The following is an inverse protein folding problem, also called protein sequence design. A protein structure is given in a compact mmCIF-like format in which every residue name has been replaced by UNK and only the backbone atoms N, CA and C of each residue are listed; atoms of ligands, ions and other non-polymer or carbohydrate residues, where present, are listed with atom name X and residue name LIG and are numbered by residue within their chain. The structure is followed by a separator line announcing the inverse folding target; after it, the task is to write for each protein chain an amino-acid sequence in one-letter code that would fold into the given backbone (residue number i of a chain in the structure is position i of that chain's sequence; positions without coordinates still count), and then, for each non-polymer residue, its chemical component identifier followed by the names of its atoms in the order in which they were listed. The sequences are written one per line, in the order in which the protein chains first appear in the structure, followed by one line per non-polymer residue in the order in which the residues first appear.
data_IF_607488539150
#
_entry.id   IF_607488539150
#
_cell.length_a   1.000
_cell.length_b   1.000
_cell.length_c   1.000
_cell.angle_alpha   90.00
_cell.angle_beta   90.00
_cell.angle_gamma   90.00
#
_symmetry.space_group_name_H-M   'P 1'
#
loop_
_entity.id
_entity.type
_entity.pdbx_description
1 polymer ?
#
# COMPACT_ATOMS: atom_id res chain seq x y z
N UNK A 1 -12.07 -13.29 -22.92
CA UNK A 1 -11.42 -13.29 -21.90
C UNK A 1 -9.76 -13.74 -22.43
N UNK A 2 -9.45 -14.87 -23.34
CA UNK A 2 -8.13 -15.72 -23.10
C UNK A 2 -7.50 -14.91 -24.36
N UNK A 3 -8.16 -14.88 -25.07
CA UNK A 3 -8.02 -13.61 -26.49
C UNK A 3 -7.49 -12.28 -25.93
N UNK A 4 -8.34 -11.34 -24.98
CA UNK A 4 -7.42 -10.39 -24.74
C UNK A 4 -6.30 -10.60 -24.13
N UNK A 5 -6.22 -11.69 -23.04
CA UNK A 5 -5.30 -11.65 -22.49
C UNK A 5 -4.28 -12.50 -22.92
N UNK A 6 -3.54 -12.82 -24.05
CA UNK A 6 -3.49 -13.08 -25.18
C UNK A 6 -2.67 -11.98 -25.76
N UNK A 7 -3.58 -11.38 -25.75
CA UNK A 7 -2.99 -9.89 -26.63
C UNK A 7 -2.13 -9.01 -25.63
N UNK A 8 -2.42 -8.94 -24.37
CA UNK A 8 -2.18 -8.32 -23.45
C UNK A 8 -0.23 -8.49 -23.79
N UNK A 9 0.15 -9.95 -23.04
CA UNK A 9 0.98 -9.96 -23.39
C UNK A 9 2.09 -9.67 -24.87
N UNK A 10 1.54 -10.00 -26.07
CA UNK A 10 2.11 -9.55 -27.17
C UNK A 10 2.08 -8.23 -27.28
N UNK A 11 1.40 -7.75 -26.86
CA UNK A 11 1.49 -6.10 -26.34
C UNK A 11 2.77 -5.48 -25.43
N UNK A 12 2.76 -6.51 -24.82
CA UNK A 12 3.84 -6.19 -23.47
C UNK A 12 5.42 -6.59 -23.81
N UNK A 13 5.17 -8.18 -24.87
CA UNK A 13 6.44 -8.32 -25.55
C UNK A 13 6.77 -7.56 -26.30
N UNK A 14 6.40 -6.87 -27.19
CA UNK A 14 6.98 -5.88 -28.42
C UNK A 14 7.34 -4.48 -27.53
N UNK A 15 6.10 -4.34 -26.57
CA UNK A 15 6.87 -2.73 -26.17
C UNK A 15 8.27 -2.96 -25.45
N UNK A 16 8.53 -4.05 -24.60
CA UNK A 16 9.72 -4.41 -24.70
C UNK A 16 11.06 -4.74 -25.18
N UNK A 17 10.85 -4.65 -26.25
CA UNK A 17 11.47 -4.58 -27.62
C UNK A 17 11.97 -3.24 -27.18
N UNK A 18 11.87 -1.85 -26.90
CA UNK A 18 12.28 -0.82 -26.79
C UNK A 18 13.42 -0.80 -25.51
N UNK A 19 13.62 -1.51 -24.55
CA UNK A 19 14.41 -1.74 -23.74
C UNK A 19 14.64 -3.20 -23.29
N UNK A 20 15.38 -3.68 -24.41
CA UNK A 20 15.90 -5.42 -24.54
C UNK A 20 16.55 -5.92 -23.15
N UNK A 21 17.47 -4.63 -22.78
CA UNK A 21 18.48 -5.27 -21.48
C UNK A 21 17.99 -5.22 -20.19
N UNK A 22 16.74 -4.57 -19.87
CA UNK A 22 15.98 -4.03 -18.77
C UNK A 22 14.89 -5.07 -18.81
N UNK A 23 14.14 -5.73 -19.83
CA UNK A 23 13.20 -6.37 -19.92
C UNK A 23 12.94 -7.48 -20.51
N UNK A 24 14.51 -7.75 -20.48
CA UNK A 24 14.62 -9.18 -21.00
C UNK A 24 14.22 -10.32 -20.28
N UNK A 25 14.22 -10.59 -18.96
CA UNK A 25 13.66 -10.91 -17.75
C UNK A 25 11.68 -11.69 -18.32
N UNK A 26 11.36 -10.16 -18.03
CA UNK A 26 9.94 -10.42 -18.02
C UNK A 26 9.38 -10.93 -19.50
N UNK A 27 10.49 -10.29 -20.71
CA UNK A 27 9.89 -10.68 -22.22
C UNK A 27 9.85 -12.38 -22.07
N UNK A 28 10.83 -13.03 -21.50
CA UNK A 28 11.04 -14.55 -21.69
C UNK A 28 9.74 -14.85 -20.68
N UNK A 29 9.55 -14.32 -19.49
CA UNK A 29 8.55 -15.08 -18.65
C UNK A 29 6.90 -14.61 -19.89
N UNK A 30 6.52 -13.55 -20.27
CA UNK A 30 5.97 -13.50 -20.75
C UNK A 30 5.84 -14.72 -22.29
N UNK A 31 6.73 -14.74 -22.90
CA UNK A 31 6.42 -15.81 -23.56
C UNK A 31 6.60 -17.11 -23.48
N UNK A 32 6.87 -17.46 -22.06
CA UNK A 32 6.31 -18.91 -21.71
C UNK A 32 4.99 -18.76 -21.18
N UNK A 33 4.22 -18.17 -20.65
CA UNK A 33 3.06 -17.79 -20.57
C UNK A 33 2.34 -18.09 -21.63
N UNK A 34 2.24 -17.49 -23.12
CA UNK A 34 1.78 -17.57 -24.53
C UNK A 34 1.96 -18.68 -24.75
N UNK A 35 3.31 -19.62 -24.86
CA UNK A 35 3.42 -21.11 -24.44
C UNK A 35 2.10 -21.70 -24.20
N UNK A 36 2.23 -21.45 -22.75
CA UNK A 36 1.13 -22.51 -22.27
C UNK A 36 -0.52 -21.79 -21.60
N UNK A 37 -0.88 -20.59 -22.39
CA UNK A 37 -2.47 -19.89 -22.97
C UNK A 37 -2.47 -20.66 -24.44
N UNK A 38 -1.20 -21.02 -25.06
CA UNK A 38 -1.84 -21.27 -26.52
C UNK A 38 -2.22 -22.72 -26.62
N UNK A 39 -1.78 -23.50 -25.43
CA UNK A 39 -2.02 -25.11 -25.58
C UNK A 39 -3.49 -25.02 -24.95
N UNK A 40 -4.29 -23.99 -24.35
CA UNK A 40 -5.07 -23.95 -23.88
C UNK A 40 -6.73 -24.22 -24.90
N UNK A 41 -7.23 -25.30 -25.46
CA UNK A 41 -8.15 -25.56 -26.10
C UNK A 41 -9.36 -24.91 -26.25
N UNK A 42 -9.75 -25.08 -24.95
CA UNK A 42 -11.12 -24.50 -24.29
C UNK A 42 -11.10 -24.06 -23.05
N UNK A 43 -11.35 -22.48 -23.15
CA UNK A 43 -11.64 -22.22 -21.82
C UNK A 43 -12.58 -22.56 -21.09
N UNK A 44 -12.50 -23.24 -20.33
CA UNK A 44 -14.01 -23.37 -19.18
C UNK A 44 -14.63 -22.56 -19.17
N UNK A 45 -16.11 -22.37 -19.09
CA UNK A 45 -16.94 -21.64 -18.28
C UNK A 45 -16.53 -21.28 -17.14
N UNK A 46 -15.83 -19.21 -16.76
CA UNK A 46 -15.79 -18.85 -15.77
C UNK A 46 -17.00 -19.22 -14.86
N UNK A 47 -17.16 -20.00 -13.79
CA UNK A 47 -18.02 -20.19 -12.89
C UNK A 47 -17.42 -19.39 -11.72
N UNK A 48 -18.25 -18.82 -11.27
CA UNK A 48 -17.61 -17.54 -10.06
C UNK A 48 -17.21 -18.55 -8.96
N UNK A 49 -16.87 -18.60 -7.94
CA UNK A 49 -16.34 -19.37 -6.75
C UNK A 49 -16.56 -18.75 -5.80
N UNK A 50 -18.11 -18.97 -4.96
CA UNK A 50 -17.81 -18.32 -3.97
C UNK A 50 -17.69 -18.37 -2.62
N UNK A 51 -17.02 -19.68 -2.51
CA UNK A 51 -15.61 -20.52 -1.76
C UNK A 51 -15.15 -19.47 -1.04
N UNK A 52 -14.14 -18.63 -1.43
CA UNK A 52 -13.05 -17.89 -1.38
C UNK A 52 -13.42 -16.75 -0.23
N UNK A 53 -14.60 -16.14 -0.76
CA UNK A 53 -14.80 -15.18 0.10
C UNK A 53 -15.07 -15.52 2.23
N UNK A 54 -16.21 -16.47 1.72
CA UNK A 54 -16.84 -17.71 2.89
C UNK A 54 -15.75 -18.08 3.64
N UNK A 55 -14.51 -18.93 2.88
CA UNK A 55 -13.21 -19.31 3.84
C UNK A 55 -12.31 -18.58 4.52
N UNK A 56 -12.54 -16.70 4.53
CA UNK A 56 -11.87 -15.61 5.18
C UNK A 56 -12.73 -15.76 6.07
N UNK A 57 -14.00 -15.54 5.79
CA UNK A 57 -15.44 -15.25 7.32
C UNK A 57 -14.79 -16.74 8.58
N UNK A 58 -15.16 -17.96 7.66
CA UNK A 58 -15.03 -19.42 8.32
C UNK A 58 -13.66 -18.98 9.70
N UNK A 59 -12.43 -18.44 8.73
CA UNK A 59 -11.36 -18.78 9.67
C UNK A 59 -11.34 -17.65 10.79
N UNK A 60 -11.79 -16.55 10.20
CA UNK A 60 -11.90 -14.99 11.35
C UNK A 60 -12.96 -15.61 12.36
N UNK A 61 -14.41 -16.56 12.34
CA UNK A 61 -15.11 -17.04 13.33
C UNK A 61 -14.11 -18.13 14.18
N UNK A 62 -13.24 -18.83 13.27
CA UNK A 62 -12.52 -19.83 14.32
C UNK A 62 -11.56 -18.95 15.10
N UNK A 63 -10.66 -18.31 14.24
CA UNK A 63 -9.70 -17.01 15.37
C UNK A 63 -10.52 -16.35 16.61
N UNK A 64 -11.54 -16.31 16.03
CA UNK A 64 -12.04 -15.28 17.15
C UNK A 64 -12.79 -15.94 18.84
N UNK A 65 -12.53 -17.92 17.96
CA UNK A 65 -13.74 -18.23 18.80
C UNK A 65 -15.14 -17.75 19.04
N UNK A 66 -15.31 -17.41 17.83
CA UNK A 66 -17.29 -16.89 17.90
C UNK A 66 -18.28 -18.13 16.75
N UNK A 67 -18.50 -18.75 17.81
CA UNK A 67 -19.45 -19.81 17.48
C UNK A 67 -21.35 -19.88 17.28
N UNK A 68 -21.69 -19.08 18.32
CA UNK A 68 -22.66 -17.62 18.35
C UNK A 68 -22.65 -16.56 16.96
N UNK A 69 -22.88 -17.03 16.42
CA UNK A 69 -22.78 -15.75 14.80
C UNK A 69 -24.36 -15.94 14.07
N UNK A 70 -24.64 -14.84 13.47
CA UNK A 70 -25.42 -15.24 12.64
C UNK A 70 -25.25 -14.40 11.29
N UNK A 71 -25.28 -15.36 10.07
CA UNK A 71 -24.39 -14.53 8.76
C UNK A 71 -25.34 -14.55 7.58
N UNK A 72 -26.07 -13.43 7.96
CA UNK A 72 -26.94 -13.11 6.64
C UNK A 72 -26.22 -12.61 5.27
N UNK A 73 -26.78 -13.40 4.37
CA UNK A 73 -26.52 -13.28 3.14
C UNK A 73 -27.25 -12.32 1.85
N UNK A 74 -27.21 -11.40 1.37
CA UNK A 74 -28.21 -10.56 0.23
C UNK A 74 -28.38 -12.01 -0.55
N UNK A 75 -30.14 -12.23 -0.60
CA UNK A 75 -30.20 -12.99 -1.95
C UNK A 75 -30.03 -12.52 -3.18
N UNK A 76 -29.20 -13.44 -3.51
CA UNK A 76 -29.13 -13.56 -5.13
C UNK A 76 -30.10 -14.78 -5.89
N UNK A 77 -30.60 -14.05 -7.25
CA UNK A 77 -31.65 -14.49 -8.26
C UNK A 77 -32.96 -14.94 -8.03
N UNK A 78 -33.50 -16.00 -8.20
CA UNK A 78 -35.33 -16.02 -7.97
C UNK A 78 -35.51 -16.24 -6.57
N UNK A 79 -36.77 -15.46 -6.49
CA UNK A 79 -36.96 -16.00 -4.71
C UNK A 79 -36.91 -17.04 -3.90
N UNK A 80 -37.53 -18.60 -4.82
CA UNK A 80 -37.67 -19.75 -4.73
C UNK A 80 -36.70 -21.02 -4.66
N UNK A 81 -35.30 -20.56 -4.70
CA UNK A 81 -34.45 -21.26 -4.98
C UNK A 81 -33.02 -20.78 -3.87
N UNK A 82 -32.65 -21.84 -2.76
CA UNK A 82 -31.27 -21.19 -2.86
C UNK A 82 -30.41 -21.01 -3.35
N UNK A 83 -29.76 -19.60 -3.37
CA UNK A 83 -28.54 -19.18 -3.74
C UNK A 83 -27.55 -19.92 -4.01
N UNK A 84 -26.59 -19.68 -4.98
CA UNK A 84 -25.67 -20.38 -5.13
C UNK A 84 -24.38 -19.75 -3.79
N UNK A 85 -24.32 -18.76 -3.40
CA UNK A 85 -24.07 -17.62 -2.38
C UNK A 85 -24.19 -18.75 -1.11
N UNK A 86 -25.08 -18.73 -0.51
CA UNK A 86 -25.46 -19.70 1.10
C UNK A 86 -25.28 -20.91 0.49
N UNK A 87 -25.48 -21.88 -0.21
CA UNK A 87 -24.97 -22.89 -0.69
C UNK A 87 -23.78 -22.94 -0.70
N UNK A 88 -22.60 -22.32 -1.35
CA UNK A 88 -21.49 -22.50 -0.85
C UNK A 88 -20.59 -21.95 0.31
N UNK A 89 -21.68 -20.79 1.33
CA UNK A 89 -21.33 -20.78 2.52
C UNK A 89 -21.45 -22.16 3.44
N UNK A 90 -22.23 -22.51 3.33
CA UNK A 90 -22.99 -23.65 4.10
C UNK A 90 -21.52 -25.17 3.69
N UNK A 91 -21.35 -25.07 2.52
CA UNK A 91 -20.53 -25.89 2.35
C UNK A 91 -19.16 -25.85 2.85
N UNK A 92 -18.90 -24.51 3.31
CA UNK A 92 -18.08 -24.30 4.10
C UNK A 92 -17.67 -24.64 5.85
N UNK A 93 -19.06 -24.64 6.06
CA UNK A 93 -19.07 -25.04 7.51
C UNK A 93 -20.12 -23.69 8.04
N UNK A 94 -20.30 -22.82 7.27
CA UNK A 94 -21.33 -21.46 7.96
C UNK A 94 -22.69 -21.93 8.27
N UNK A 95 -22.60 -23.53 8.82
CA UNK A 95 -24.06 -23.59 9.11
C UNK A 95 -25.41 -22.40 9.42
N UNK A 96 -24.91 -21.15 10.66
CA UNK A 96 -25.88 -19.92 10.89
C UNK A 96 -25.98 -19.25 10.08
N UNK A 97 -26.00 -19.77 8.44
CA UNK A 97 -26.21 -18.97 7.63
C UNK A 97 -27.80 -18.79 6.91
N UNK A 98 -28.62 -17.75 6.58
CA UNK A 98 -29.61 -17.32 6.08
C UNK A 98 -29.38 -16.23 4.89
N UNK A 99 -30.20 -15.90 3.98
CA UNK A 99 -30.88 -15.25 3.38
C UNK A 99 -31.49 -14.57 3.40
N UNK A 100 -31.83 -12.94 3.15
CA UNK A 100 -32.75 -12.01 3.37
C UNK A 100 -32.20 -11.05 2.10
N UNK A 101 -33.81 -10.24 1.80
CA UNK A 101 -33.58 -9.00 1.13
C UNK A 101 -32.76 -8.17 1.51
N UNK A 102 -32.17 -7.09 0.43
CA UNK A 102 -31.30 -5.82 1.50
C UNK A 102 -32.39 -5.05 1.52
N UNK A 103 -34.06 -5.19 1.05
CA UNK A 103 -35.04 -3.97 1.43
C UNK A 103 -35.45 -4.57 3.00
N UNK A 104 -35.57 -5.73 3.03
CA UNK A 104 -35.65 -6.26 4.35
C UNK A 104 -34.60 -6.23 5.72
N UNK A 105 -33.72 -6.05 5.33
CA UNK A 105 -32.43 -6.10 6.45
C UNK A 105 -31.58 -5.12 6.08
N UNK A 106 -31.57 -3.93 7.37
CA UNK A 106 -30.66 -2.65 7.36
C UNK A 106 -29.38 -2.98 7.10
N UNK A 107 -28.43 -4.43 7.94
CA UNK A 107 -27.22 -4.66 7.67
C UNK A 107 -26.81 -5.11 6.51
N UNK A 108 -27.50 -5.57 5.63
CA UNK A 108 -27.06 -5.89 4.46
C UNK A 108 -27.39 -4.40 3.69
N UNK A 109 -28.25 -3.89 3.45
CA UNK A 109 -27.77 -2.29 2.91
C UNK A 109 -26.75 -1.51 3.33
N UNK A 110 -26.32 -1.71 4.48
CA UNK A 110 -24.77 -0.97 5.24
C UNK A 110 -23.65 -1.33 4.63
N UNK A 111 -23.67 -2.92 4.54
CA UNK A 111 -22.96 -3.50 4.21
C UNK A 111 -22.47 -3.22 2.43
N UNK A 112 -23.56 -3.22 1.57
CA UNK A 112 -23.72 -3.35 0.31
C UNK A 112 -23.23 -1.72 0.13
N UNK A 113 -23.57 -0.20 0.94
CA UNK A 113 -22.97 0.80 0.71
C UNK A 113 -21.30 0.59 1.31
N UNK A 114 -20.70 -0.02 2.07
CA UNK A 114 -19.19 -0.02 2.35
C UNK A 114 -18.80 -0.98 1.02
N UNK A 115 -19.26 -1.96 0.86
CA UNK A 115 -18.78 -2.67 -0.59
C UNK A 115 -18.62 -2.11 -1.31
N UNK A 116 -19.80 -1.01 -1.80
CA UNK A 116 -19.92 -0.02 -2.76
C UNK A 116 -18.67 1.01 -2.59
N UNK A 117 -18.59 1.72 -1.63
CA UNK A 117 -17.53 2.78 -1.38
C UNK A 117 -16.22 2.09 -1.46
N UNK A 118 -15.90 0.93 -1.23
CA UNK A 118 -14.15 0.19 -1.33
C UNK A 118 -13.94 -0.17 -2.43
N UNK A 119 -14.67 -0.39 -3.04
CA UNK A 119 -14.88 -1.22 -3.77
C UNK A 119 -14.72 0.31 -5.17
N UNK A 120 -15.62 1.41 -5.35
CA UNK A 120 -15.19 2.26 -6.45
C UNK A 120 -13.91 3.24 -5.92
N UNK A 121 -13.19 2.92 -4.32
CA UNK A 121 -12.41 4.22 -4.11
C UNK A 121 -10.77 2.75 -4.58
N UNK A 122 -11.04 1.82 -4.47
CA UNK A 122 -9.97 0.69 -5.00
C UNK A 122 -9.63 0.66 -6.28
N UNK A 123 -10.95 1.00 -7.20
CA UNK A 123 -10.95 0.40 -8.77
C UNK A 123 -10.57 1.97 -9.16
N UNK A 124 -10.61 3.38 -8.69
CA UNK A 124 -10.07 4.35 -8.79
C UNK A 124 -8.78 4.21 -8.74
N UNK A 125 -8.57 3.76 -7.57
CA UNK A 125 -7.05 3.76 -7.40
C UNK A 125 -6.18 3.05 -8.05
N UNK A 126 -6.51 1.74 -8.37
CA UNK A 126 -6.32 0.94 -9.50
C UNK A 126 -6.40 1.38 -10.84
N UNK A 127 -7.11 1.77 -11.10
CA UNK A 127 -7.49 2.91 -12.75
C UNK A 127 -6.36 4.36 -12.63
N UNK A 128 -5.99 4.58 -11.94
CA UNK A 128 -4.99 6.11 -11.69
C UNK A 128 -3.35 5.81 -11.65
N UNK A 129 -3.28 4.37 -11.20
CA UNK A 129 -1.85 3.41 -11.36
C UNK A 129 -1.76 2.42 -12.24
N UNK A 130 -2.45 2.57 -13.13
CA UNK A 130 -1.95 1.85 -14.37
C UNK A 130 -1.46 2.76 -15.28
N UNK A 131 -0.87 1.87 -16.38
CA UNK A 131 -0.23 2.57 -17.36
C UNK A 131 -0.94 3.47 -18.39
N UNK A 132 -1.01 4.80 -18.19
CA UNK A 132 -1.94 5.53 -19.35
C UNK A 132 -0.92 5.29 -20.80
N UNK A 133 0.07 4.64 -21.03
CA UNK A 133 0.25 4.61 -22.18
C UNK A 133 1.20 3.94 -22.20
N UNK A 134 1.61 3.21 -23.45
CA UNK A 134 2.43 1.86 -23.74
C UNK A 134 3.65 2.59 -23.34
N UNK A 135 4.15 3.88 -23.58
CA UNK A 135 5.36 4.06 -23.62
C UNK A 135 6.31 4.53 -21.82
N UNK A 136 5.27 4.12 -21.06
CA UNK A 136 5.37 3.76 -19.46
C UNK A 136 5.99 3.07 -19.12
N UNK A 137 7.44 2.32 -19.21
CA UNK A 137 8.19 1.39 -19.11
C UNK A 137 8.01 0.84 -17.52
N UNK A 138 7.88 1.88 -16.44
CA UNK A 138 7.73 1.44 -15.16
C UNK A 138 6.67 1.80 -14.23
N UNK A 139 6.10 0.58 -13.79
CA UNK A 139 4.39 1.21 -12.90
C UNK A 139 5.18 1.79 -11.64
N UNK A 140 4.52 3.10 -11.79
CA UNK A 140 4.74 4.17 -10.84
C UNK A 140 3.57 3.97 -9.54
N UNK A 141 3.48 4.37 -8.22
CA UNK A 141 2.85 4.56 -7.34
C UNK A 141 2.74 5.81 -7.21
N UNK A 142 2.55 7.05 -8.19
CA UNK A 142 2.76 7.92 -8.00
C UNK A 142 0.95 9.06 -9.01
N UNK A 143 0.37 9.14 -7.56
CA UNK A 143 -0.98 9.76 -7.55
C UNK A 143 -0.97 10.91 -7.90
N UNK A 144 -2.23 11.72 -9.07
CA UNK A 144 -2.23 12.67 -9.64
C UNK A 144 -2.43 13.85 -8.04
N UNK A 145 -2.13 14.91 -8.12
CA UNK A 145 -2.64 15.86 -7.50
C UNK A 145 -3.86 16.01 -7.20
N UNK A 146 -4.85 15.56 -7.65
CA UNK A 146 -6.39 15.62 -7.56
C UNK A 146 -6.70 14.57 -6.30
N UNK A 147 -6.15 13.82 -6.19
CA UNK A 147 -5.57 12.39 -5.09
C UNK A 147 -5.84 13.24 -3.76
N UNK A 148 -5.06 14.25 -3.61
CA UNK A 148 -5.07 15.05 -2.71
C UNK A 148 -5.47 16.75 -2.41
N UNK A 149 -6.21 16.79 -3.29
CA UNK A 149 -7.01 18.21 -3.05
C UNK A 149 -9.07 17.79 -2.05
N UNK A 150 -8.67 17.71 -0.95
CA UNK A 150 -9.53 16.92 -0.47
C UNK A 150 -9.90 18.19 0.82
N UNK A 151 -11.39 17.94 1.26
CA UNK A 151 -12.30 18.51 2.15
C UNK A 151 -12.22 17.63 3.29
N UNK A 152 -12.15 18.41 4.94
CA UNK A 152 -12.27 17.90 5.77
C UNK A 152 -12.93 16.68 6.31
N UNK A 153 -13.96 16.83 5.25
CA UNK A 153 -15.29 15.88 5.32
C UNK A 153 -14.45 14.32 4.93
N UNK A 154 -14.14 14.84 3.80
CA UNK A 154 -13.14 13.44 2.85
C UNK A 154 -11.86 13.21 3.25
N UNK A 155 -11.14 13.96 4.19
CA UNK A 155 -10.10 13.33 5.45
C UNK A 155 -10.49 12.80 6.31
N UNK A 156 -11.51 12.83 6.76
CA UNK A 156 -12.01 12.25 7.87
C UNK A 156 -12.51 11.14 7.39
N UNK A 157 -13.32 11.09 6.17
CA UNK A 157 -13.70 9.55 5.62
C UNK A 157 -12.39 8.37 5.47
N UNK A 158 -11.31 8.94 4.89
CA UNK A 158 -10.37 8.34 5.07
C UNK A 158 -9.84 7.57 6.03
N UNK A 159 -10.03 8.69 7.38
CA UNK A 159 -9.78 8.00 8.59
C UNK A 159 -10.16 7.19 9.37
N UNK A 160 -11.77 7.13 9.05
CA UNK A 160 -12.74 6.51 9.40
C UNK A 160 -12.56 4.57 8.85
N UNK A 161 -12.44 5.10 6.95
CA UNK A 161 -12.01 3.75 6.36
C UNK A 161 -11.01 3.48 6.96
N UNK A 162 -10.13 3.57 7.30
CA UNK A 162 -8.54 3.10 7.87
C UNK A 162 -8.90 2.82 9.06
N UNK A 163 -9.23 3.03 9.93
CA UNK A 163 -9.66 2.40 11.68
C UNK A 163 -10.49 1.74 10.97
N UNK A 164 -11.75 1.40 10.18
CA UNK A 164 -12.47 0.56 9.57
C UNK A 164 -11.78 -0.85 9.64
N UNK A 165 -11.06 -0.51 8.64
CA UNK A 165 -10.16 -1.65 7.74
C UNK A 165 -9.07 -2.01 8.48
N UNK A 166 -8.18 -1.02 8.75
CA UNK A 166 -6.92 -1.81 9.13
C UNK A 166 -6.75 -1.47 10.83
N UNK A 167 -7.55 -0.99 11.60
CA UNK A 167 -7.24 -1.04 13.14
C UNK A 167 -8.57 -1.94 13.65
N UNK A 168 -9.77 -1.70 13.92
CA UNK A 168 -10.80 -2.32 14.19
C UNK A 168 -10.99 -4.07 13.38
N UNK A 169 -10.88 -4.43 12.45
CA UNK A 169 -11.45 -5.23 11.70
C UNK A 169 -10.12 -5.86 10.89
N UNK A 170 -9.65 -6.24 11.13
CA UNK A 170 -8.34 -6.87 10.21
C UNK A 170 -8.52 -7.98 9.58
N UNK A 171 -9.88 -8.48 9.39
CA UNK A 171 -10.38 -10.16 9.60
C UNK A 171 -10.59 -10.26 7.96
N UNK A 172 -10.88 -8.68 7.10
CA UNK A 172 -11.25 -9.20 5.82
C UNK A 172 -10.20 -8.94 5.03
N UNK A 173 -8.98 -8.93 5.29
CA UNK A 173 -7.82 -9.57 4.55
C UNK A 173 -7.17 -11.26 4.58
N UNK A 174 -8.19 -11.63 5.16
CA UNK A 174 -7.78 -13.11 5.26
C UNK A 174 -8.28 -13.72 4.47
N UNK A 175 -9.54 -13.31 3.81
CA UNK A 175 -10.24 -14.01 2.12
C UNK A 175 -9.47 -13.59 1.40
N UNK A 176 -8.20 -12.83 1.11
CA UNK A 176 -7.15 -12.62 0.09
C UNK A 176 -6.34 -13.39 -0.36
N UNK A 177 -6.50 -13.93 -1.71
CA UNK A 177 -5.04 -15.03 -1.40
C UNK A 177 -4.45 -14.41 -2.99
N UNK A 178 -3.56 -13.65 -2.63
CA UNK A 178 -2.32 -13.71 -4.20
C UNK A 178 -2.80 -12.75 -5.38
N UNK A 179 -3.72 -13.10 -6.00
CA UNK A 179 -3.86 -12.17 -7.38
C UNK A 179 -4.45 -10.89 -7.31
N UNK A 180 -5.27 -10.14 -5.88
CA UNK A 180 -5.19 -8.87 -5.90
C UNK A 180 -4.22 -8.16 -4.89
N UNK A 181 -3.15 -8.96 -4.34
CA UNK A 181 -2.74 -8.21 -3.44
C UNK A 181 -1.68 -6.77 -3.33
N UNK A 182 -1.36 -6.72 -4.33
CA UNK A 182 -0.23 -5.78 -4.71
C UNK A 182 -1.42 -4.16 -4.54
N UNK A 183 -2.34 -4.65 -5.04
CA UNK A 183 -3.55 -3.41 -5.26
C UNK A 183 -4.00 -3.06 -3.79
N UNK A 184 -4.35 -4.51 -2.89
CA UNK A 184 -4.82 -4.28 -1.69
C UNK A 184 -4.10 -3.95 -0.96
N UNK A 185 -2.67 -4.18 -0.62
CA UNK A 185 -1.28 -3.64 -0.37
C UNK A 185 -1.42 -1.88 -0.50
N UNK A 186 -1.58 -1.55 -1.66
CA UNK A 186 -1.64 -0.31 -1.97
C UNK A 186 -2.26 0.67 -1.53
N UNK A 187 -3.66 -0.40 -1.81
CA UNK A 187 -5.10 0.47 -1.32
C UNK A 187 -4.89 0.33 0.80
N UNK A 188 -4.55 -0.11 1.52
CA UNK A 188 -4.03 -0.25 2.54
C UNK A 188 -2.92 0.80 2.75
N UNK A 189 -2.22 0.82 1.70
CA UNK A 189 -1.00 2.45 1.99
C UNK A 189 -1.63 3.83 2.12
N UNK A 190 -2.90 3.34 1.00
CA UNK A 190 -3.27 4.71 0.79
C UNK A 190 -4.43 4.97 2.32
N UNK A 191 -5.07 4.54 2.71
CA UNK A 191 -5.53 4.79 3.43
C UNK A 191 -4.94 5.05 4.57
N UNK A 192 -3.75 4.41 5.30
CA UNK A 192 -2.80 4.54 5.96
C UNK A 192 -2.40 6.35 5.68
N UNK A 193 -1.55 6.08 4.50
CA UNK A 193 -1.04 7.65 4.55
C UNK A 193 -2.04 8.74 4.83
N UNK A 194 -3.45 8.87 4.33
CA UNK A 194 -4.60 9.78 4.87
C UNK A 194 -4.76 9.81 6.19
N UNK A 195 -4.36 8.65 6.77
CA UNK A 195 -4.13 8.77 8.39
C UNK A 195 -3.28 9.60 9.20
N UNK A 196 -2.08 9.62 8.53
CA UNK A 196 -1.44 10.93 9.31
C UNK A 196 -1.18 12.09 9.35
N UNK A 197 -2.22 12.54 8.27
CA UNK A 197 -2.27 13.99 8.40
C UNK A 197 -3.56 14.57 9.66
N UNK A 198 -3.01 15.03 10.32
CA UNK A 198 -4.24 15.92 11.24
C UNK A 198 -5.10 16.95 10.33
N UNK A 199 -4.90 17.25 9.73
CA UNK A 199 -6.00 18.14 8.45
C UNK A 199 -5.95 18.59 7.23
N UNK A 200 -6.14 18.74 6.28
CA UNK A 200 -6.15 18.82 5.17
C UNK A 200 -5.36 20.14 4.73
N UNK A 201 -4.83 21.33 5.81
CA UNK A 201 -3.94 22.28 5.36
C UNK A 201 -2.38 21.57 5.39
N UNK A 202 -2.37 20.69 6.27
CA UNK A 202 -1.36 19.51 6.44
C UNK A 202 -0.51 18.89 5.07
N UNK A 203 -1.48 18.83 4.25
CA UNK A 203 -1.71 17.99 2.83
C UNK A 203 -1.21 19.02 1.96
N UNK A 204 -1.93 20.61 2.22
CA UNK A 204 -1.73 21.22 1.02
C UNK A 204 -0.56 22.11 1.00
N UNK A 205 -0.08 22.10 2.07
CA UNK A 205 1.38 22.59 2.38
C UNK A 205 2.09 22.34 1.50
N UNK A 206 2.15 20.72 0.89
CA UNK A 206 2.90 20.35 -0.12
C UNK A 206 2.32 19.64 -0.58
N UNK A 207 1.28 20.45 -1.51
CA UNK A 207 0.49 19.49 -2.68
C UNK A 207 1.10 19.05 -3.53
N UNK A 208 1.89 19.64 -4.47
CA UNK A 208 2.31 18.83 -5.35
C UNK A 208 3.62 17.89 -5.19
N UNK A 209 4.10 17.42 -4.26
CA UNK A 209 4.73 16.39 -3.90
C UNK A 209 4.03 15.68 -2.93
N UNK A 210 3.20 15.49 -2.87
CA UNK A 210 2.10 14.35 -2.35
C UNK A 210 1.80 13.24 -2.67
N UNK A 211 2.02 13.32 -4.36
CA UNK A 211 2.31 12.30 -5.13
C UNK A 211 3.52 11.39 -4.87
N UNK A 212 4.80 12.06 -4.56
CA UNK A 212 6.15 11.33 -4.63
C UNK A 212 5.74 10.86 -3.77
N UNK A 213 5.60 11.72 -1.78
CA UNK A 213 5.63 10.88 -0.57
C UNK A 213 4.28 9.46 -0.53
N UNK A 214 3.22 9.86 -1.50
CA UNK A 214 2.49 8.27 -1.33
C UNK A 214 3.21 6.97 -2.02
N UNK A 215 4.19 8.00 -3.28
CA UNK A 215 4.91 6.60 -3.74
C UNK A 215 6.25 5.87 -3.32
N UNK A 216 6.38 6.64 -2.44
CA UNK A 216 7.51 6.00 -1.47
C UNK A 216 6.83 5.15 -0.21
N UNK A 217 5.92 5.71 0.26
CA UNK A 217 5.01 4.96 1.24
C UNK A 217 4.88 3.65 0.89
N UNK A 218 4.05 3.55 -0.99
CA UNK A 218 3.48 2.57 -1.26
C UNK A 218 4.38 1.34 -1.56
N UNK A 219 5.18 2.05 -2.11
CA UNK A 219 6.80 1.00 -2.31
C UNK A 219 7.22 0.63 -0.84
N UNK A 220 7.97 1.42 0.21
CA UNK A 220 7.21 0.44 0.97
C UNK A 220 6.92 -0.47 1.98
N UNK A 221 5.27 -0.20 1.93
CA UNK A 221 4.47 -1.27 2.24
C UNK A 221 4.67 -2.03 1.35
N UNK A 222 4.91 -2.46 0.28
CA UNK A 222 4.80 -3.82 -0.69
C UNK A 222 6.19 -3.68 -0.55
N UNK A 223 7.33 -3.74 -0.39
CA UNK A 223 8.92 -4.15 0.12
C UNK A 223 8.07 -5.30 1.47
N UNK A 224 7.79 -4.81 2.34
CA UNK A 224 7.26 -5.29 3.55
C UNK A 224 6.45 -6.22 3.29
N UNK A 225 6.00 -5.92 2.91
CA UNK A 225 4.42 -7.30 2.11
C UNK A 225 5.08 -8.72 1.62
N UNK A 226 6.31 -8.28 0.59
CA UNK A 226 6.66 -9.15 0.25
C UNK A 226 7.70 -9.87 0.43
N UNK A 227 8.22 -9.11 1.47
CA UNK A 227 9.62 -9.54 2.71
C UNK A 227 8.56 -10.69 3.39
N UNK A 228 7.37 -10.49 4.15
CA UNK A 228 6.89 -11.16 4.53
C UNK A 228 6.01 -12.27 4.11
N UNK A 229 5.99 -12.42 2.97
CA UNK A 229 5.38 -13.58 1.81
C UNK A 229 6.97 -14.44 1.72
N UNK A 230 7.89 -13.70 1.67
CA UNK A 230 9.11 -14.27 1.85
C UNK A 230 9.37 -15.59 2.89
N UNK A 231 9.36 -15.00 4.07
CA UNK A 231 9.77 -15.42 5.51
C UNK A 231 8.28 -16.52 5.75
N UNK A 232 7.51 -16.46 4.87
CA UNK A 232 6.43 -17.16 5.42
C UNK A 232 5.42 -16.33 6.86
N UNK A 233 5.46 -15.52 6.97
CA UNK A 233 4.63 -14.66 8.21
C UNK A 233 3.92 -14.19 7.94
N UNK A 234 2.67 -14.21 9.37
CA UNK A 234 1.41 -13.26 8.87
C UNK A 234 1.61 -12.62 7.72
N UNK A 235 0.56 -12.16 7.42
CA UNK A 235 0.17 -11.37 6.00
C UNK A 235 -0.98 -10.46 6.81
N UNK A 236 -0.68 -9.30 7.32
CA UNK A 236 -1.41 -8.26 7.71
C UNK A 236 -1.76 -7.36 6.46
N UNK A 237 -3.00 -6.72 6.81
CA UNK A 237 -3.18 -5.80 5.65
C UNK A 237 -2.60 -4.42 6.03
N UNK A 238 -2.38 -4.06 6.86
CA UNK A 238 -1.34 -2.87 7.04
C UNK A 238 -0.13 -3.61 7.95
N UNK A 239 1.06 -3.11 7.29
CA UNK A 239 1.54 -3.48 8.23
C UNK A 239 2.36 -2.43 9.09
N UNK A 240 2.44 -2.36 10.64
CA UNK A 240 2.42 -1.39 10.95
C UNK A 240 3.59 -0.88 11.05
N UNK A 241 3.78 0.45 11.45
CA UNK A 241 4.98 1.46 11.27
C UNK A 241 4.93 0.48 12.90
N UNK A 242 6.04 -0.28 13.26
CA UNK A 242 6.44 -0.23 14.72
C UNK A 242 6.83 1.16 15.16
N UNK A 243 6.89 1.56 16.59
CA UNK A 243 7.08 3.20 16.64
C UNK A 243 8.72 2.95 16.23
N UNK A 244 9.40 1.72 16.25
CA UNK A 244 11.18 2.40 15.87
C UNK A 244 11.37 2.37 14.48
N UNK A 245 10.15 2.40 13.54
CA UNK A 245 10.66 1.95 12.16
C UNK A 245 10.73 3.46 11.57
N UNK A 246 11.39 3.62 10.56
CA UNK A 246 11.51 4.31 9.88
C UNK A 246 11.92 4.19 8.51
N UNK A 247 11.18 4.99 7.47
CA UNK A 247 11.99 5.14 5.91
C UNK A 247 12.90 5.52 6.36
N UNK A 248 13.67 4.95 5.10
CA UNK A 248 15.25 5.40 5.00
C UNK A 248 15.82 5.61 3.85
N UNK A 249 17.01 6.39 3.76
CA UNK A 249 17.55 6.58 2.67
C UNK A 249 18.14 5.46 1.79
N UNK A 250 18.51 4.37 2.87
CA UNK A 250 19.49 2.81 2.24
C UNK A 250 18.19 2.02 1.77
N UNK A 251 16.86 2.72 1.58
CA UNK A 251 15.92 1.58 1.03
C UNK A 251 15.78 0.15 1.63
N UNK A 252 15.96 0.54 3.40
CA UNK A 252 15.77 -1.12 3.98
C UNK A 252 14.89 -0.08 5.22
N UNK A 253 14.62 -0.88 6.53
CA UNK A 253 14.34 -0.75 7.44
C UNK A 253 15.04 -0.64 8.70
N UNK A 254 15.19 0.78 9.11
CA UNK A 254 16.31 0.72 10.07
C UNK A 254 15.51 1.04 11.32
N UNK A 255 16.00 -0.06 12.37
CA UNK A 255 15.38 -0.36 13.68
C UNK A 255 16.53 0.73 14.21
N UNK A 256 16.16 1.35 15.49
CA UNK A 256 16.92 1.59 16.63
C UNK A 256 16.41 1.13 17.36
N UNK A 257 17.00 0.54 18.32
CA UNK A 257 16.36 0.19 19.89
C UNK A 257 16.16 0.96 20.84
N UNK A 258 16.29 2.39 20.38
CA UNK A 258 15.84 3.73 21.11
C UNK A 258 16.04 4.96 20.26
N UNK A 259 15.12 5.28 19.52
CA UNK A 259 15.38 6.42 18.98
C UNK A 259 16.07 7.90 20.10
N UNK A 260 16.68 8.65 20.41
CA UNK A 260 17.31 9.70 21.06
C UNK A 260 16.15 10.88 20.18
N UNK A 261 15.14 11.31 20.86
CA UNK A 261 14.25 12.00 20.24
C UNK A 261 14.92 13.62 20.17
N UNK A 262 15.81 13.86 20.79
CA UNK A 262 16.35 15.25 20.57
C UNK A 262 16.61 15.71 18.99
N UNK A 263 16.47 17.16 19.28
CA UNK A 263 16.67 17.66 17.75
C UNK A 263 18.32 17.75 17.89
N UNK A 264 18.32 17.71 16.38
CA UNK A 264 20.21 18.06 15.95
C UNK A 264 20.22 19.28 16.34
N UNK A 265 21.33 19.49 17.54
CA UNK A 265 21.30 21.16 17.18
C UNK A 265 22.24 22.16 16.00
N UNK A 266 21.55 22.02 14.98
CA UNK A 266 21.88 23.45 14.05
C UNK A 266 22.67 24.72 14.80
N UNK A 267 23.43 24.79 14.74
CA UNK A 267 23.56 26.55 14.96
C UNK A 267 23.67 27.51 13.34
N UNK A 268 23.66 28.20 13.80
CA UNK A 268 23.76 29.83 13.02
C UNK A 268 24.95 29.30 12.27
N UNK A 269 25.35 29.18 11.19
CA UNK A 269 26.29 28.76 10.31
C UNK A 269 26.08 27.55 9.79
N UNK A 270 27.38 26.84 8.77
CA UNK A 270 27.33 25.49 8.89
C UNK A 270 28.04 25.03 9.16
N UNK A 271 27.55 23.80 9.75
CA UNK A 271 27.82 22.34 10.62
C UNK A 271 28.01 21.15 9.29
N UNK A 272 28.78 20.32 10.01
CA UNK A 272 29.21 19.13 8.94
C UNK A 272 29.09 17.92 9.45
N UNK A 273 28.48 17.17 9.33
CA UNK A 273 28.25 15.55 9.74
C UNK A 273 28.59 14.44 8.93
N UNK A 274 29.14 13.32 9.80
CA UNK A 274 29.23 12.37 8.54
C UNK A 274 27.94 10.88 9.05
N UNK A 275 26.76 11.54 7.59
CA UNK A 275 25.70 11.37 7.62
C UNK A 275 25.58 9.17 7.04
N UNK A 276 25.31 8.72 8.06
CA UNK A 276 24.79 7.41 8.03
C UNK A 276 23.34 6.82 6.70
N UNK A 277 22.39 7.69 7.70
CA UNK A 277 20.92 7.68 6.62
C UNK A 277 20.13 8.50 7.47
N UNK A 278 19.55 9.02 6.62
CA UNK A 278 18.23 9.95 6.33
C UNK A 278 16.60 9.47 6.49
N UNK A 279 15.97 9.71 7.20
CA UNK A 279 14.50 8.69 7.24
C UNK A 279 13.84 9.91 7.69
N UNK A 280 12.36 9.42 7.70
CA UNK A 280 11.05 9.80 8.37
C UNK A 280 10.29 8.94 9.67
N UNK A 281 9.72 9.29 10.21
CA UNK A 281 8.78 8.69 11.02
C UNK A 281 7.32 8.95 10.66
N UNK A 282 6.58 8.04 11.19
CA UNK A 282 5.14 7.74 10.73
C UNK A 282 4.50 9.35 10.54
N UNK A 283 5.06 9.75 10.82
CA UNK A 283 3.64 11.53 10.86
C UNK A 283 4.69 12.48 9.71
N UNK A 284 5.69 12.03 9.27
CA UNK A 284 7.15 12.49 8.22
C UNK A 284 7.84 13.59 8.92
N UNK A 285 8.06 13.47 10.21
CA UNK A 285 9.24 14.06 11.65
C UNK A 285 10.53 13.74 10.65
N UNK A 286 11.86 14.13 10.33
CA UNK A 286 12.26 14.11 9.65
C UNK A 286 13.63 13.50 10.58
N UNK A 287 14.10 12.58 10.45
CA UNK A 287 15.04 11.79 11.21
C UNK A 287 16.67 12.08 10.47
N UNK A 288 17.72 11.80 11.29
CA UNK A 288 18.85 11.67 10.81
C UNK A 288 19.77 10.78 11.54
N UNK A 289 20.52 9.62 10.67
CA UNK A 289 21.42 9.24 11.64
C UNK A 289 22.77 9.60 11.54
N UNK A 290 23.60 9.85 12.59
CA UNK A 290 25.17 10.50 11.93
C UNK A 290 26.30 9.61 13.17
N UNK A 291 27.26 9.58 12.18
CA UNK A 291 28.42 8.90 13.22
C UNK A 291 28.99 9.68 13.79
N UNK A 292 29.00 9.67 15.21
CA UNK A 292 29.68 10.63 15.87
C UNK A 292 30.60 10.08 17.14
N UNK A 293 31.96 10.27 17.23
CA UNK A 293 32.82 8.99 18.05
C UNK A 293 33.08 7.93 17.90
N UNK A 294 32.84 7.56 16.35
CA UNK A 294 32.52 5.70 15.80
C UNK A 294 31.43 5.05 15.79
N UNK A 295 30.63 6.15 16.86
CA UNK A 295 29.16 5.29 17.80
C UNK A 295 27.90 6.49 16.13
N UNK A 296 26.91 5.34 15.99
CA UNK A 296 25.82 5.69 15.12
C UNK A 296 25.02 6.66 16.09
N UNK A 297 24.44 8.01 16.04
CA UNK A 297 23.92 8.71 17.13
C UNK A 297 22.45 9.02 16.30
N UNK A 298 21.30 8.73 16.57
CA UNK A 298 19.78 9.16 15.58
C UNK A 298 19.52 10.71 16.51
N UNK A 299 19.35 11.32 15.50
CA UNK A 299 18.41 12.60 15.81
C UNK A 299 16.90 13.07 14.96
N UNK A 300 16.32 13.50 15.47
CA UNK A 300 15.40 14.54 14.71
C UNK A 300 15.82 15.54 13.86
N UNK A 301 15.69 16.08 12.63
CA UNK A 301 15.75 17.54 12.19
C UNK A 301 15.00 18.65 12.81
N UNK A 302 15.26 19.49 12.46
CA UNK A 302 14.18 20.70 12.04
C UNK A 302 13.02 20.18 11.10
N UNK A 303 11.91 20.72 11.39
CA UNK A 303 10.69 20.09 10.20
C UNK A 303 11.10 20.96 8.84
N UNK A 304 11.70 22.10 8.79
CA UNK A 304 11.75 22.55 7.61
C UNK A 304 12.88 21.99 6.47
N UNK A 305 13.27 21.03 7.17
CA UNK A 305 14.03 19.83 6.39
C UNK A 305 13.26 19.00 6.07
N UNK A 306 12.25 18.32 5.97
CA UNK A 306 11.21 17.18 6.05
C UNK A 306 11.32 17.38 4.23
N UNK A 307 11.26 18.06 3.55
CA UNK A 307 11.47 18.15 2.27
C UNK A 307 12.36 17.79 1.50
N UNK A 308 13.44 17.90 2.54
CA UNK A 308 15.01 17.77 1.47
C UNK A 308 15.14 15.66 1.94
N UNK A 309 14.49 15.70 3.49
CA UNK A 309 14.71 14.29 3.70
C UNK A 309 13.46 13.17 2.83
N UNK A 310 12.32 13.79 2.58
CA UNK A 310 11.87 12.73 1.88
C UNK A 310 12.21 12.64 0.54
N UNK A 311 12.45 13.60 -0.26
CA UNK A 311 13.22 13.97 -1.33
C UNK A 311 14.41 12.70 -1.56
N UNK A 312 15.57 12.62 -0.45
CA UNK A 312 16.13 11.82 -0.61
C UNK A 312 16.09 10.19 -0.20
N UNK A 313 15.04 9.80 0.49
CA UNK A 313 14.09 8.63 0.51
C UNK A 313 13.47 7.93 -0.14
N UNK A 314 12.73 9.23 -1.35
CA UNK A 314 12.18 9.23 -2.55
C UNK A 314 13.25 8.74 -3.60
N UNK A 315 14.35 9.24 -3.39
CA UNK A 315 15.35 8.72 -5.03
C UNK A 315 16.20 7.38 -4.49
N UNK A 316 15.94 7.25 -2.99
CA UNK A 316 16.90 5.90 -2.37
C UNK A 316 15.72 4.74 -2.89
N UNK A 317 14.35 4.82 -2.40
CA UNK A 317 13.10 3.83 -3.11
C UNK A 317 13.64 3.63 -4.43
N UNK A 318 14.19 4.72 -4.99
CA UNK A 318 14.41 4.30 -7.07
C UNK A 318 15.97 3.69 -7.24
N UNK A 319 16.70 3.31 -6.40
CA UNK A 319 17.48 2.45 -6.47
C UNK A 319 19.13 3.19 -6.17
N UNK A 320 18.81 4.77 -6.23
CA UNK A 320 19.93 6.45 -5.95
C UNK A 320 20.44 6.42 -4.62
N UNK A 321 21.38 5.28 -3.52
CA UNK A 321 21.71 5.50 -2.50
C UNK A 321 22.77 6.56 -2.22
N UNK A 322 21.97 7.75 -1.34
CA UNK A 322 23.15 8.66 -1.59
C UNK A 322 24.64 8.62 -0.36
N UNK A 323 23.31 7.44 0.45
CA UNK A 323 24.29 7.44 2.28
C UNK A 323 24.95 6.16 2.47
N UNK A 324 26.05 6.33 3.09
CA UNK A 324 26.51 7.17 3.75
C UNK A 324 27.17 8.18 3.08
N UNK A 325 27.70 9.38 3.39
CA UNK A 325 28.18 10.79 3.11
C UNK A 325 27.96 11.73 4.13
N UNK A 326 29.20 12.42 3.88
CA UNK A 326 29.51 13.80 4.53
C UNK A 326 28.08 14.76 4.20
N UNK A 327 27.08 15.35 5.25
CA UNK A 327 26.46 16.28 4.68
C UNK A 327 26.71 17.77 5.44
N UNK A 328 26.53 18.94 5.15
CA UNK A 328 26.74 20.14 5.52
C UNK A 328 24.99 20.78 5.86
N UNK A 329 25.12 21.40 6.64
CA UNK A 329 24.04 21.33 7.02
C UNK A 329 24.07 23.45 7.36
N UNK A 330 23.66 24.06 6.57
CA UNK A 330 23.85 25.89 6.67
C UNK A 330 22.60 26.60 7.27
N UNK A 331 22.36 26.58 8.72
CA UNK A 331 21.46 27.61 8.90
C UNK A 331 22.02 29.10 8.82
N UNK A 332 20.91 29.66 7.91
CA UNK A 332 21.02 31.23 7.91
C UNK A 332 19.90 32.11 8.23
N UNK A 333 19.81 32.73 9.08
CA UNK A 333 18.83 33.20 9.46
C UNK A 333 17.50 32.54 9.72
N UNK A 334 17.44 31.46 10.39
CA UNK A 334 16.66 30.45 10.45
C UNK A 334 15.94 30.24 8.97
N UNK A 335 16.41 29.96 8.39
CA UNK A 335 16.35 29.12 6.77
C UNK A 335 18.06 27.67 7.11
N UNK A 336 17.45 26.67 6.53
CA UNK A 336 17.90 25.81 6.52
C UNK A 336 18.39 25.48 4.84
N UNK A 337 19.39 25.31 4.82
CA UNK A 337 20.21 24.39 3.45
C UNK A 337 20.84 23.71 3.84
N UNK A 338 21.04 22.31 2.65
CA UNK A 338 21.76 21.56 2.55
C UNK A 338 22.38 21.26 1.29
N UNK A 339 23.97 20.80 1.82
CA UNK A 339 24.64 20.49 0.78
C UNK A 339 25.47 19.10 1.45
N UNK A 340 25.32 17.85 0.26
CA UNK A 340 26.09 16.73 0.17
C UNK A 340 27.12 16.90 -0.37
N UNK A 341 27.95 16.17 0.04
CA UNK A 341 29.52 16.57 -0.24
C UNK A 341 29.83 14.78 -0.65
#
# INVERSE_FOLDING_TARGET
FLEELKKFFRDRIEFNKNDLELKQAETTAFQEILLVLDEISDAPELDWDYHMPFDGVYKYLQEKNLQNYSLIIDKEGKAEEESKTLKSAREIGLDNSDEAGSMEHSGLRMADMMAGIISKLLKGLCDSLRYQSLDESTNKKILDVGWFCLSEVQLELYKKLYRLICEWQPAWYKSYSGIYSDNLVVFNALLNFMNHFESVEQIRADIDMQGEYFNAFACEQLARYFERRRCKLPIEPVIPFDEESYLNSRGGKVYFDSVNQLLLPLHEGSQTFDVLSVGVDQKFTPIITILKDGESECFRLPNELSEWVCSVVGMAARGMNLFPTKVTFSNINGRYYVDIL
#
